data_IF_600746823202
#
_entry.id   IF_600746823202
#
_cell.length_a   1.000
_cell.length_b   1.000
_cell.length_c   1.000
_cell.angle_alpha   90.00
_cell.angle_beta   90.00
_cell.angle_gamma   90.00
#
_symmetry.space_group_name_H-M   'P 1'
#
loop_
_entity.id
_entity.type
_entity.pdbx_description
1 polymer ?
#
# COMPACT_ATOMS: atom_id res chain seq x y z
N UNK A 1 8.49 -13.34 20.89
CA UNK A 1 7.36 -13.72 20.24
C UNK A 1 7.02 -12.72 18.78
N UNK A 2 7.77 -13.54 17.37
CA UNK A 2 7.22 -12.55 15.79
C UNK A 2 5.99 -12.44 16.01
N UNK A 3 5.91 -10.98 16.01
CA UNK A 3 4.65 -10.25 15.80
C UNK A 3 3.86 -11.26 14.21
N UNK A 4 2.70 -11.46 14.48
CA UNK A 4 2.09 -11.77 13.27
C UNK A 4 1.86 -10.90 12.32
N UNK A 5 2.08 -10.80 10.98
CA UNK A 5 2.17 -9.59 9.76
C UNK A 5 0.85 -10.29 9.77
N UNK A 6 -0.40 -9.02 9.19
CA UNK A 6 -1.71 -9.18 8.81
C UNK A 6 -1.54 -8.48 7.82
N UNK A 7 -3.12 -8.39 7.21
CA UNK A 7 -3.53 -7.62 6.16
C UNK A 7 -3.76 -6.03 6.68
N UNK A 8 -4.07 -6.07 7.52
CA UNK A 8 -4.27 -4.23 8.33
C UNK A 8 -2.53 -3.68 7.92
N UNK A 9 -1.49 -4.01 8.44
CA UNK A 9 -0.23 -3.93 8.65
C UNK A 9 -0.22 -3.38 6.65
N UNK A 10 -0.68 -3.84 6.04
CA UNK A 10 -0.84 -3.48 4.31
C UNK A 10 -1.35 -1.87 4.11
N UNK A 11 -0.86 -0.94 3.40
CA UNK A 11 -1.45 -0.04 3.32
C UNK A 11 -1.87 0.46 1.66
N UNK A 12 -2.64 0.99 1.27
CA UNK A 12 -3.40 0.82 0.31
C UNK A 12 -2.56 0.68 -1.27
N UNK A 13 -1.88 1.42 -1.45
CA UNK A 13 -0.32 1.47 -1.92
C UNK A 13 0.23 -0.77 -2.36
N UNK A 14 0.27 -1.16 -0.90
CA UNK A 14 1.12 -2.49 -0.67
C UNK A 14 -0.43 -3.72 -1.35
N UNK A 15 -1.32 -3.23 -0.92
CA UNK A 15 -2.35 -3.78 -1.18
C UNK A 15 -2.97 -3.99 -2.67
N UNK A 16 -3.10 -2.92 -3.13
CA UNK A 16 -3.00 -2.32 -4.57
C UNK A 16 -1.91 -4.01 -5.19
N UNK A 17 -0.68 -3.66 -4.88
CA UNK A 17 0.48 -4.32 -5.80
C UNK A 17 0.32 -5.46 -5.37
N UNK A 18 -0.16 -6.31 -4.66
CA UNK A 18 -0.34 -7.69 -4.08
C UNK A 18 -1.39 -7.98 -5.26
N UNK A 19 -2.74 -7.25 -4.90
CA UNK A 19 -3.56 -8.09 -5.86
C UNK A 19 -3.28 -7.85 -7.27
N UNK A 20 -2.26 -6.94 -7.82
CA UNK A 20 -1.74 -7.28 -9.55
C UNK A 20 -0.98 -8.51 -9.43
N UNK A 21 0.19 -8.44 -8.36
CA UNK A 21 0.94 -10.02 -8.81
C UNK A 21 -0.10 -11.36 -8.46
N UNK A 22 -0.91 -10.88 -7.89
CA UNK A 22 -2.15 -12.11 -7.89
C UNK A 22 -2.86 -12.28 -9.58
N UNK A 23 -3.36 -11.48 -9.67
CA UNK A 23 -4.06 -11.13 -10.66
C UNK A 23 -2.66 -11.67 -12.11
N UNK A 24 -1.75 -11.92 -11.93
CA UNK A 24 -0.40 -11.64 -13.25
C UNK A 24 -0.37 -13.56 -12.71
N UNK A 25 0.21 -13.79 -11.76
CA UNK A 25 0.53 -15.32 -11.48
C UNK A 25 -0.18 -15.98 -10.87
N UNK A 26 -1.21 -15.92 -10.37
CA UNK A 26 -2.45 -16.64 -9.45
C UNK A 26 -2.07 -16.78 -8.30
N UNK A 27 -2.95 -16.73 -7.27
CA UNK A 27 -2.95 -16.99 -6.00
C UNK A 27 -2.13 -18.07 -5.58
N UNK A 28 -2.25 -19.40 -6.22
CA UNK A 28 -1.40 -20.44 -6.01
C UNK A 28 -0.12 -20.65 -5.80
N UNK A 29 0.36 -19.25 -6.69
CA UNK A 29 2.09 -18.95 -6.72
C UNK A 29 2.61 -18.12 -5.80
N UNK A 30 2.33 -18.83 -4.85
CA UNK A 30 2.61 -17.83 -3.13
C UNK A 30 4.06 -17.78 -3.56
N UNK A 31 5.56 -19.17 -3.81
CA UNK A 31 6.71 -18.37 -3.90
C UNK A 31 7.31 -17.14 -4.89
N UNK A 32 6.51 -17.24 -6.27
CA UNK A 32 6.86 -16.18 -7.09
C UNK A 32 6.12 -14.62 -6.53
N UNK A 33 4.91 -15.07 -6.21
CA UNK A 33 4.81 -13.03 -5.80
C UNK A 33 4.86 -13.24 -4.62
N UNK A 34 5.61 -14.32 -3.51
CA UNK A 34 6.56 -13.57 -2.25
C UNK A 34 7.77 -12.92 -3.00
N UNK A 35 8.26 -13.62 -3.81
CA UNK A 35 9.63 -12.88 -4.66
C UNK A 35 9.45 -12.00 -4.98
N UNK A 36 8.63 -11.43 -5.67
CA UNK A 36 8.16 -9.92 -6.57
C UNK A 36 7.85 -9.38 -5.92
N UNK A 37 6.96 -9.77 -4.66
CA UNK A 37 6.20 -8.48 -3.42
C UNK A 37 7.12 -7.43 -2.67
N UNK A 38 8.12 -8.29 -1.82
CA UNK A 38 8.93 -7.99 -1.03
C UNK A 38 10.39 -7.40 -1.43
N UNK A 39 10.71 -7.78 -3.18
CA UNK A 39 11.80 -7.40 -4.14
C UNK A 39 10.80 -6.40 -4.96
N UNK A 40 9.69 -5.73 -4.40
CA UNK A 40 9.67 -4.47 -5.42
C UNK A 40 9.95 -2.74 -4.60
N UNK A 41 9.76 -2.49 -5.87
CA UNK A 41 10.25 -0.75 -5.24
C UNK A 41 9.38 -0.23 -4.41
N UNK A 42 8.19 -0.74 -4.77
CA UNK A 42 6.79 0.45 -4.22
C UNK A 42 6.75 -0.53 -2.71
N UNK A 43 6.99 -1.71 -2.25
CA UNK A 43 6.91 -2.09 -0.73
C UNK A 43 8.07 -1.93 -0.29
N UNK A 44 9.29 -1.84 -1.10
CA UNK A 44 10.55 -1.25 -0.02
C UNK A 44 10.22 0.35 0.39
N UNK A 45 9.54 0.99 -0.53
CA UNK A 45 9.42 2.35 0.08
C UNK A 45 7.96 2.55 0.86
N UNK A 46 7.43 1.70 0.94
CA UNK A 46 6.10 1.33 2.11
C UNK A 46 7.02 1.12 3.74
N UNK A 47 8.20 0.74 3.28
CA UNK A 47 8.47 -0.60 4.49
C UNK A 47 10.07 -0.35 5.28
N UNK A 48 10.29 1.13 4.61
CA UNK A 48 11.71 1.15 4.68
C UNK A 48 12.21 1.62 5.80
N UNK A 49 13.83 1.16 5.97
CA UNK A 49 14.35 1.59 7.55
C UNK A 49 14.34 2.74 7.66
N UNK A 50 14.09 3.98 6.97
CA UNK A 50 14.15 5.25 7.23
C UNK A 50 12.29 5.94 7.47
N UNK A 51 11.58 5.19 8.07
CA UNK A 51 10.37 5.07 8.56
C UNK A 51 10.52 4.36 9.65
N UNK A 52 11.53 3.58 10.18
CA UNK A 52 11.36 2.67 11.18
C UNK A 52 10.17 1.45 11.08
N UNK A 53 9.48 1.29 10.48
CA UNK A 53 8.40 0.60 9.80
C UNK A 53 9.17 -0.91 9.42
N UNK A 54 9.84 -1.57 9.15
CA UNK A 54 10.27 -2.39 8.61
C UNK A 54 9.34 -3.79 9.01
N UNK A 55 9.08 -3.87 7.71
CA UNK A 55 7.70 -5.06 7.81
C UNK A 55 8.73 -6.40 7.56
N UNK A 56 9.01 -7.34 8.15
CA UNK A 56 9.74 -8.95 7.66
C UNK A 56 8.64 -9.58 7.48
N UNK A 57 8.17 -9.24 6.22
CA UNK A 57 7.35 -10.51 5.68
C UNK A 57 7.91 -11.74 5.09
N UNK A 58 7.48 -12.71 5.31
CA UNK A 58 7.61 -14.51 5.18
C UNK A 58 6.26 -15.05 4.52
N UNK A 59 6.87 -16.00 3.28
CA UNK A 59 5.91 -16.82 2.82
C UNK A 59 4.80 -17.01 3.66
N UNK A 60 4.85 -17.81 4.78
CA UNK A 60 3.71 -18.28 5.39
C UNK A 60 2.68 -17.05 5.77
N UNK A 61 3.54 -15.81 6.31
CA UNK A 61 2.49 -14.55 6.36
C UNK A 61 1.60 -14.04 5.43
N UNK A 62 2.46 -13.95 3.95
CA UNK A 62 2.07 -13.63 2.69
C UNK A 62 0.90 -14.63 2.20
N UNK A 63 0.93 -16.07 2.62
CA UNK A 63 -0.58 -16.80 2.44
C UNK A 63 -1.58 -16.01 3.17
N UNK A 64 -1.20 -15.92 4.12
CA UNK A 64 -2.36 -15.66 6.01
C UNK A 64 -2.86 -14.03 4.83
N UNK A 65 -2.16 -13.27 4.54
CA UNK A 65 -2.65 -12.01 3.85
C UNK A 65 -3.40 -12.24 2.76
N UNK A 66 -2.95 -12.99 1.87
CA UNK A 66 -3.88 -13.02 0.44
C UNK A 66 -5.06 -13.47 0.38
N UNK A 67 -5.55 -14.46 2.12
CA UNK A 67 -6.29 -14.87 2.13
C UNK A 67 -7.36 -14.08 2.82
N UNK A 68 -6.68 -13.56 3.91
CA UNK A 68 -7.25 -12.02 4.72
C UNK A 68 -7.78 -11.32 3.30
N UNK A 69 -6.82 -11.12 2.16
CA UNK A 69 -7.61 -10.14 1.40
C UNK A 69 -8.74 -10.59 0.47
N UNK A 70 -8.75 -12.04 -0.10
CA UNK A 70 -9.76 -12.89 -0.62
C UNK A 70 -11.06 -12.61 0.00
N UNK A 71 -11.18 -12.53 1.43
CA UNK A 71 -12.08 -12.79 2.32
C UNK A 71 -12.45 -11.39 2.49
N UNK A 72 -11.75 -10.53 2.94
CA UNK A 72 -12.26 -9.00 2.95
C UNK A 72 -13.31 -8.36 1.51
N UNK A 73 -12.76 -8.93 0.59
CA UNK A 73 -13.70 -8.96 -1.12
C UNK A 73 -14.03 -10.09 -1.56
N UNK A 74 -14.76 -10.92 -0.78
CA UNK A 74 -15.61 -11.97 -1.10
C UNK A 74 -16.48 -11.54 -1.71
N UNK A 75 -16.62 -12.14 -2.73
CA UNK A 75 -17.75 -11.68 -4.18
C UNK A 75 -16.97 -11.00 -5.13
N UNK A 76 -15.71 -10.18 -5.10
CA UNK A 76 -14.66 -9.57 -5.82
C UNK A 76 -14.50 -10.49 -6.93
N UNK A 77 -14.03 -10.21 -8.48
CA UNK A 77 -13.29 -10.68 -8.84
C UNK A 77 -11.62 -9.91 -8.68
N UNK A 78 -10.38 -10.76 -8.66
CA UNK A 78 -9.36 -10.04 -8.43
C UNK A 78 -8.91 -9.08 -9.18
N UNK A 79 -9.58 -9.23 -10.37
CA UNK A 79 -9.46 -7.80 -11.32
C UNK A 79 -10.53 -6.62 -10.28
N UNK A 80 -11.32 -6.81 -9.81
CA UNK A 80 -12.23 -5.95 -8.99
C UNK A 80 -11.81 -5.60 -7.97
N UNK A 81 -10.94 -6.31 -7.42
CA UNK A 81 -10.05 -6.06 -6.30
C UNK A 81 -8.64 -5.03 -6.49
N UNK A 82 -8.50 -5.23 -7.30
CA UNK A 82 -7.54 -4.14 -7.74
C UNK A 82 -8.11 -2.59 -8.66
N UNK A 83 -9.03 -2.50 -9.11
CA UNK A 83 -9.80 -1.29 -9.75
C UNK A 83 -10.49 -1.01 -8.09
N UNK A 84 -10.70 -1.61 -7.43
CA UNK A 84 -11.30 -1.15 -5.63
C UNK A 84 -9.45 -0.07 -5.10
N UNK A 85 -8.60 -1.31 -4.88
CA UNK A 85 -7.78 -0.42 -4.55
C UNK A 85 -7.08 0.60 -5.18
N UNK A 86 -7.17 0.64 -6.87
CA UNK A 86 -6.78 1.79 -7.68
C UNK A 86 -7.67 2.86 -7.26
N UNK A 87 -9.00 2.85 -7.42
CA UNK A 87 -9.87 3.89 -7.00
C UNK A 87 -9.09 4.33 -5.76
N UNK A 88 -9.25 3.86 -4.70
CA UNK A 88 -8.88 4.37 -3.27
C UNK A 88 -7.90 5.16 -3.29
N UNK A 89 -6.37 4.65 -4.11
CA UNK A 89 -4.88 5.07 -3.83
C UNK A 89 -5.34 6.19 -5.15
N UNK A 90 -5.79 6.96 -6.15
CA UNK A 90 -6.10 7.92 -6.70
C UNK A 90 -6.70 9.05 -6.01
N UNK A 91 -8.10 8.56 -5.07
CA UNK A 91 -8.34 9.31 -3.65
C UNK A 91 -7.53 9.90 -3.03
N UNK A 92 -6.67 9.22 -2.36
CA UNK A 92 -5.84 9.34 -1.29
C UNK A 92 -4.21 10.54 -2.08
N UNK A 93 -3.99 10.17 -3.41
CA UNK A 93 -3.07 11.10 -4.34
C UNK A 93 -4.04 12.28 -4.21
N UNK A 94 -5.50 12.20 -4.68
CA UNK A 94 -5.69 13.79 -4.82
C UNK A 94 -5.79 14.84 -3.06
N UNK A 95 -6.17 13.69 -2.11
CA UNK A 95 -6.48 14.46 -0.71
C UNK A 95 -4.83 14.88 -0.17
N UNK A 96 -3.88 14.12 -0.89
CA UNK A 96 -2.39 14.66 -0.53
C UNK A 96 -2.06 15.84 -1.28
N UNK A 97 -2.50 16.07 -2.53
CA UNK A 97 -2.09 17.27 -3.25
C UNK A 97 -3.24 18.55 -2.96
N UNK A 98 -4.23 18.15 -2.45
CA UNK A 98 -5.17 19.07 -2.32
C UNK A 98 -4.27 20.13 -0.81
N UNK A 99 -4.11 18.96 0.32
CA UNK A 99 -3.29 19.56 1.57
C UNK A 99 -2.51 20.23 1.11
N UNK A 100 -1.25 19.56 0.09
CA UNK A 100 -0.19 19.83 0.15
C UNK A 100 0.01 21.74 -0.79
N UNK A 101 -1.26 21.87 -1.07
CA UNK A 101 -1.84 23.33 -2.16
C UNK A 101 -1.93 24.02 -0.56
N UNK A 102 -2.80 23.73 0.59
CA UNK A 102 -3.26 24.69 1.34
C UNK A 102 -1.75 24.87 1.91
N UNK A 103 -0.84 23.85 2.70
CA UNK A 103 0.21 24.33 3.12
C UNK A 103 0.92 25.32 2.34
N UNK A 104 1.26 24.90 1.11
CA UNK A 104 1.91 25.63 0.38
C UNK A 104 1.13 27.67 0.48
N UNK A 105 -0.40 27.50 -0.20
CA UNK A 105 -1.03 28.95 0.46
C UNK A 105 -0.85 29.72 1.61
N UNK A 106 -0.54 28.74 2.42
CA UNK A 106 -0.51 29.50 4.16
C UNK A 106 1.19 29.79 4.11
N UNK A 107 1.82 28.81 3.84
CA UNK A 107 3.53 29.10 4.29
C UNK A 107 3.72 30.65 3.10
N UNK A 108 3.20 30.72 2.38
CA UNK A 108 3.31 32.13 1.03
C UNK A 108 2.89 32.85 1.85
N UNK A 109 1.59 32.94 2.25
CA UNK A 109 0.88 34.03 3.23
C UNK A 109 1.53 34.60 4.52
N UNK A 110 1.89 33.53 5.18
CA UNK A 110 3.20 33.68 6.40
C UNK A 110 4.32 34.41 6.14
N UNK A 111 5.22 34.26 5.20
CA UNK A 111 6.23 34.83 4.32
C UNK A 111 6.02 36.49 4.27
N UNK A 112 4.54 36.90 3.50
CA UNK A 112 4.13 37.83 3.14
C UNK A 112 4.06 38.74 4.22
N UNK A 113 3.50 38.07 5.71
CA UNK A 113 3.53 39.03 6.97
C UNK A 113 4.33 39.24 7.70
N UNK A 114 4.92 38.44 7.77
CA UNK A 114 6.48 38.93 8.52
C UNK A 114 7.32 39.58 7.90
N UNK A 115 7.32 40.34 6.87
CA UNK A 115 8.42 40.99 6.53
C UNK A 115 7.74 42.68 6.54
N UNK A 116 7.05 42.81 7.37
CA UNK A 116 6.32 44.09 7.23
C UNK A 116 6.80 44.65 8.99
#
# INVERSE_FOLDING_TARGET
MKQRISLEELNTRDRLLLAQLIEEHKAENIDLIYEKFVNHLVFSLSHNELNCQTLELNRDSLKSIIQELLAEHEGLTIVGICELYYLKRREEIINQLLKNKATFAEIKGRASTENI
#
